data_IF_788644466262
#
_entry.id   IF_788644466262
#
_cell.length_a   1.000
_cell.length_b   1.000
_cell.length_c   1.000
_cell.angle_alpha   90.00
_cell.angle_beta   90.00
_cell.angle_gamma   90.00
#
_symmetry.space_group_name_H-M   'P 1'
#
loop_
_entity.id
_entity.type
_entity.pdbx_description
1 polymer ?
#
# COMPACT_ATOMS: atom_id res chain seq x y z
N UNK A 1 11.21 18.13 -16.67
CA UNK A 1 9.80 17.53 -16.58
C UNK A 1 10.15 16.20 -15.85
N UNK A 2 9.92 16.00 -15.07
CA UNK A 2 9.94 14.63 -14.19
C UNK A 2 8.80 13.49 -15.64
N UNK A 3 9.40 12.73 -16.14
CA UNK A 3 9.22 11.91 -17.13
C UNK A 3 7.72 11.40 -15.90
N UNK A 4 6.56 11.60 -16.00
CA UNK A 4 5.30 10.53 -15.22
C UNK A 4 5.89 9.06 -14.95
N UNK A 5 5.88 8.18 -14.23
CA UNK A 5 6.60 7.07 -13.70
C UNK A 5 5.52 5.72 -14.19
N UNK A 6 3.89 6.30 -14.25
CA UNK A 6 3.23 5.78 -14.51
C UNK A 6 1.91 6.14 -15.80
N UNK A 7 1.70 5.35 -16.29
CA UNK A 7 0.49 5.40 -17.71
C UNK A 7 -0.87 5.07 -16.94
N UNK A 8 -1.76 5.81 -17.60
CA UNK A 8 -3.30 5.85 -17.11
C UNK A 8 -3.89 4.75 -18.03
N UNK A 9 -4.24 3.78 -17.54
CA UNK A 9 -5.11 3.02 -18.56
C UNK A 9 -6.25 3.05 -18.25
N UNK A 10 -7.61 2.60 -18.80
CA UNK A 10 -8.84 2.68 -18.59
C UNK A 10 -9.96 1.35 -18.32
N UNK A 11 -10.31 1.30 -17.38
CA UNK A 11 -10.76 -0.31 -16.85
C UNK A 11 -12.31 -0.20 -17.50
N UNK A 12 -12.77 -0.89 -18.39
CA UNK A 12 -14.76 -0.54 -18.18
C UNK A 12 -15.24 -1.48 -17.39
N UNK A 13 -16.48 -0.84 -16.77
CA UNK A 13 -16.96 -1.51 -15.80
C UNK A 13 -18.55 -1.40 -16.56
N UNK A 14 -19.32 -2.00 -15.77
CA UNK A 14 -20.65 -1.89 -15.90
C UNK A 14 -21.10 -0.68 -15.15
N UNK A 15 -20.52 0.06 -14.61
CA UNK A 15 -21.51 0.65 -13.68
C UNK A 15 -20.39 2.56 -14.27
N UNK A 16 -19.24 1.87 -15.11
CA UNK A 16 -18.58 3.04 -15.80
C UNK A 16 -17.13 2.79 -16.42
N UNK A 17 -16.28 4.11 -15.91
CA UNK A 17 -15.15 4.16 -16.42
C UNK A 17 -14.03 4.27 -15.13
N UNK A 18 -12.80 3.26 -14.99
CA UNK A 18 -12.38 3.30 -14.03
C UNK A 18 -10.93 3.58 -14.79
N UNK A 19 -9.74 4.85 -13.54
CA UNK A 19 -8.65 4.64 -14.14
C UNK A 19 -7.77 3.98 -13.57
N UNK A 20 -6.60 3.07 -14.00
CA UNK A 20 -6.11 2.24 -14.03
C UNK A 20 -4.65 2.74 -13.92
N UNK A 21 -3.73 3.17 -12.59
CA UNK A 21 -2.35 3.38 -12.94
C UNK A 21 -1.18 2.26 -13.45
N UNK A 22 -0.52 2.43 -14.02
CA UNK A 22 0.29 1.25 -14.69
C UNK A 22 1.89 1.92 -14.31
N UNK A 23 2.49 0.78 -14.01
CA UNK A 23 3.69 1.08 -14.36
C UNK A 23 4.63 1.16 -15.98
N UNK A 24 5.14 1.86 -16.18
CA UNK A 24 6.20 1.94 -17.55
C UNK A 24 7.36 0.83 -17.87
N UNK A 25 7.17 0.39 -16.77
CA UNK A 25 8.34 -0.55 -16.59
C UNK A 25 8.12 -1.76 -16.10
N UNK A 26 8.29 -3.01 -16.64
CA UNK A 26 7.96 -4.27 -16.62
C UNK A 26 8.19 -4.56 -14.39
N UNK A 27 9.32 -4.28 -14.50
CA UNK A 27 10.12 -4.62 -12.75
C UNK A 27 9.95 -3.29 -12.24
N UNK A 28 9.53 -2.71 -11.37
CA UNK A 28 9.11 -1.53 -10.79
C UNK A 28 9.04 -1.84 -8.93
N UNK A 29 10.15 -0.79 -8.60
CA UNK A 29 9.97 -0.63 -7.34
C UNK A 29 10.95 1.00 -6.59
N UNK A 30 10.15 1.78 -6.13
CA UNK A 30 10.51 3.30 -5.25
C UNK A 30 9.90 3.31 -4.56
N UNK A 31 10.30 4.48 -3.42
CA UNK A 31 10.89 4.98 -2.71
C UNK A 31 9.85 6.37 -3.16
N UNK A 32 8.85 6.84 -2.84
CA UNK A 32 8.29 7.78 -3.04
C UNK A 32 7.54 9.32 -1.74
N UNK A 33 8.27 9.83 -1.44
CA UNK A 33 7.91 10.72 -0.34
C UNK A 33 6.71 12.17 -0.92
N UNK A 34 5.87 11.98 -0.48
CA UNK A 34 4.76 13.25 -0.27
C UNK A 34 4.80 14.14 0.83
N UNK A 35 4.59 15.87 0.53
CA UNK A 35 4.95 16.30 1.83
C UNK A 35 3.70 17.48 1.55
N UNK A 36 3.07 18.22 2.69
CA UNK A 36 2.19 19.30 2.00
C UNK A 36 0.67 19.19 1.43
N UNK A 37 0.74 17.68 0.52
CA UNK A 37 -0.41 17.33 -0.49
C UNK A 37 -1.82 17.48 0.25
N UNK A 38 -2.72 18.40 -0.22
CA UNK A 38 -3.95 17.94 -0.62
C UNK A 38 -4.42 17.00 -1.69
N UNK A 39 -4.77 15.84 -1.02
CA UNK A 39 -4.97 14.88 -1.87
C UNK A 39 -6.53 14.30 -2.04
N UNK A 40 -7.32 14.88 -3.10
CA UNK A 40 -8.87 14.87 -3.79
C UNK A 40 -8.82 13.59 -4.99
N UNK A 41 -8.37 12.65 -4.94
CA UNK A 41 -8.17 11.87 -5.81
C UNK A 41 -9.45 11.20 -6.31
N UNK A 42 -9.79 11.33 -7.70
CA UNK A 42 -10.84 10.34 -8.49
C UNK A 42 -10.47 8.46 -7.90
N UNK A 43 -11.74 7.89 -7.65
CA UNK A 43 -11.35 6.39 -7.61
C UNK A 43 -10.64 6.03 -9.23
N UNK A 44 -9.64 5.66 -8.64
CA UNK A 44 -9.18 4.60 -9.34
C UNK A 44 -7.93 2.92 -8.83
N UNK A 45 -7.77 2.79 -9.29
CA UNK A 45 -6.80 1.26 -8.88
C UNK A 45 -5.49 1.33 -9.88
N UNK A 46 -4.24 0.33 -9.27
CA UNK A 46 -2.88 0.31 -9.55
C UNK A 46 -2.67 -1.09 -10.20
N UNK A 47 -2.04 -1.38 -11.25
CA UNK A 47 -1.43 -2.94 -11.24
C UNK A 47 -0.32 -3.56 -10.71
N UNK A 48 -0.14 -2.51 -9.35
CA UNK A 48 1.01 -3.04 -8.52
C UNK A 48 0.94 -3.09 -7.08
N UNK A 49 1.44 -3.56 -6.18
CA UNK A 49 1.51 -3.59 -4.97
C UNK A 49 1.44 -2.26 -4.12
N UNK A 50 1.41 -1.35 -3.16
CA UNK A 50 1.26 -0.17 -2.35
C UNK A 50 1.35 -0.08 -1.24
N UNK A 51 2.75 -0.33 -0.29
CA UNK A 51 2.92 0.11 0.65
C UNK A 51 2.41 1.75 1.07
N UNK A 52 1.50 2.43 1.71
CA UNK A 52 1.61 3.96 2.15
C UNK A 52 1.71 4.06 3.82
N UNK A 53 2.57 4.91 3.82
CA UNK A 53 2.61 5.20 5.51
C UNK A 53 2.43 6.69 5.38
N UNK A 54 1.37 6.66 5.93
CA UNK A 54 0.29 8.19 6.20
C UNK A 54 1.50 8.69 7.71
N UNK A 55 2.64 9.56 7.74
CA UNK A 55 3.48 9.74 9.32
C UNK A 55 2.03 10.78 9.98
N UNK A 56 1.60 11.63 9.20
CA UNK A 56 1.25 12.82 9.23
C UNK A 56 -0.28 13.01 8.38
N UNK A 57 -1.31 13.02 8.65
CA UNK A 57 -2.50 13.19 7.92
C UNK A 57 -3.91 13.25 8.24
N UNK A 58 -4.84 13.81 7.95
CA UNK A 58 -6.46 13.35 8.39
C UNK A 58 -7.04 13.66 6.87
N UNK A 59 -8.38 13.11 7.44
CA UNK A 59 -9.15 12.73 6.24
C UNK A 59 -10.10 11.59 6.26
N UNK A 60 -10.51 11.06 4.88
CA UNK A 60 -11.34 9.70 4.88
C UNK A 60 -10.41 9.28 3.73
N UNK A 61 -9.89 8.02 3.48
CA UNK A 61 -9.35 6.97 2.74
C UNK A 61 -10.51 5.64 2.51
N UNK A 62 -11.01 5.57 0.72
CA UNK A 62 -12.33 4.75 0.99
C UNK A 62 -11.51 3.21 0.23
N UNK A 63 -11.51 2.12 0.49
CA UNK A 63 -10.72 1.03 -0.18
C UNK A 63 -11.90 0.36 -0.31
N UNK A 64 -11.79 -0.35 -1.74
CA UNK A 64 -12.80 -1.52 -2.22
C UNK A 64 -14.20 -0.97 -1.83
N UNK A 65 -14.18 -0.09 -1.90
CA UNK A 65 -15.82 0.69 -1.05
C UNK A 65 -16.24 1.05 0.36
N UNK A 66 -15.42 0.55 0.93
CA UNK A 66 -15.38 1.05 2.43
C UNK A 66 -14.37 1.76 2.91
N UNK A 67 -14.65 3.03 3.93
CA UNK A 67 -14.01 4.52 4.33
C UNK A 67 -13.50 4.18 5.54
N UNK A 68 -11.74 4.35 5.33
CA UNK A 68 -11.42 4.28 6.97
C UNK A 68 -10.85 6.05 7.21
N UNK A 69 -11.07 6.15 7.89
CA UNK A 69 -10.39 7.70 8.88
C UNK A 69 -9.11 7.46 8.43
N UNK A 70 -8.40 8.77 8.26
CA UNK A 70 -7.01 8.38 8.31
C UNK A 70 -6.27 9.10 9.45
N UNK A 71 -5.93 9.02 10.10
CA UNK A 71 -4.69 9.30 11.49
C UNK A 71 -3.68 9.11 10.74
N UNK A 72 -2.61 10.61 11.65
CA UNK A 72 -1.31 9.79 11.94
C UNK A 72 -0.56 8.48 12.24
N UNK A 73 0.93 8.38 11.93
CA UNK A 73 1.30 6.63 11.74
C UNK A 73 -0.07 5.45 11.09
N UNK A 74 -0.28 5.67 10.36
CA UNK A 74 -1.32 5.22 9.71
C UNK A 74 -0.68 4.08 8.49
N UNK A 75 -0.31 3.00 8.26
CA UNK A 75 0.00 2.26 7.18
C UNK A 75 -1.26 1.53 6.45
N UNK A 76 -1.64 1.48 5.03
CA UNK A 76 -2.30 1.45 4.17
C UNK A 76 -1.33 0.45 3.43
N UNK A 77 -2.42 -0.47 3.03
CA UNK A 77 -1.59 -1.38 1.82
C UNK A 77 -2.32 -1.73 0.55
N UNK A 78 -2.30 -1.43 -0.61
CA UNK A 78 -3.11 -2.08 -1.63
C UNK A 78 -2.63 -3.18 -2.50
N UNK A 79 -3.27 -4.24 -2.62
CA UNK A 79 -2.66 -5.19 -4.05
C UNK A 79 -3.23 -4.39 -5.48
N UNK A 80 -2.23 -5.37 -6.38
CA UNK A 80 -3.03 -4.95 -7.82
C UNK A 80 -4.64 -5.26 -7.57
N UNK A 81 -5.43 -3.83 -8.26
CA UNK A 81 -6.58 -4.01 -9.04
C UNK A 81 -8.00 -3.26 -7.52
N UNK A 82 -6.97 -3.76 -6.28
CA UNK A 82 -8.01 -2.54 -5.13
C UNK A 82 -8.21 -1.46 -5.88
N UNK A 83 -9.46 -0.76 -5.65
CA UNK A 83 -10.19 -0.13 -5.94
C UNK A 83 -10.06 1.26 -4.81
N UNK A 84 -9.40 2.65 -4.80
CA UNK A 84 -9.59 3.32 -3.88
C UNK A 84 -9.64 4.91 -4.67
N UNK A 85 -9.71 5.87 -3.22
CA UNK A 85 -10.14 7.12 -3.25
C UNK A 85 -9.08 7.73 -2.33
N UNK A 86 -8.87 8.63 -2.23
CA UNK A 86 -8.60 9.63 -0.82
C UNK A 86 -9.27 10.88 -1.19
N UNK A 87 -9.70 11.40 -0.10
CA UNK A 87 -9.99 12.93 0.18
C UNK A 87 -9.61 13.46 1.63
N UNK A 88 -8.49 13.94 1.47
CA UNK A 88 -7.33 14.32 2.47
C UNK A 88 -6.21 15.21 2.57
N UNK A 89 -5.83 15.69 3.75
CA UNK A 89 -4.39 16.02 3.82
C UNK A 89 -3.27 15.65 4.64
N UNK A 90 -2.53 15.17 3.56
CA UNK A 90 -1.30 14.40 4.49
C UNK A 90 -0.16 15.42 4.20
N UNK A 91 0.22 15.97 5.31
CA UNK A 91 1.44 16.61 5.71
C UNK A 91 2.66 15.79 5.43
N UNK A 92 2.87 14.42 6.12
CA UNK A 92 3.71 13.72 5.53
C UNK A 92 3.54 12.57 5.17
N UNK A 93 4.18 12.03 4.08
CA UNK A 93 3.66 10.80 3.87
C UNK A 93 4.76 10.24 2.49
N UNK A 94 4.78 8.68 2.69
CA UNK A 94 5.91 7.84 1.64
C UNK A 94 5.03 6.36 1.38
N UNK A 95 5.01 7.02 -0.16
CA UNK A 95 4.47 5.43 -0.63
C UNK A 95 5.55 4.73 -1.53
N UNK A 96 5.54 3.76 -0.99
CA UNK A 96 6.72 2.12 -1.52
C UNK A 96 5.36 1.38 -2.82
N UNK A 97 5.55 1.74 -4.09
CA UNK A 97 4.94 0.95 -5.22
C UNK A 97 6.08 -0.51 -5.58
N UNK A 98 5.55 -1.83 -5.75
CA UNK A 98 6.43 -2.74 -6.10
C UNK A 98 5.69 -3.33 -7.03
N UNK A 99 6.13 -4.04 -8.30
CA UNK A 99 5.58 -4.47 -8.71
C UNK A 99 6.11 -6.33 -8.23
N UNK A 100 5.29 -7.33 -9.02
CA UNK A 100 4.85 -8.86 -8.54
C UNK A 100 5.94 -9.61 -8.84
N UNK A 101 7.51 -8.99 -10.32
CA UNK A 101 8.62 -9.32 -10.45
C UNK A 101 9.58 -9.39 -9.12
N UNK A 102 9.00 -8.20 -7.96
CA UNK A 102 9.45 -8.55 -6.82
C UNK A 102 9.74 -9.16 -6.05
N UNK A 103 8.40 -10.13 -5.90
CA UNK A 103 8.17 -10.82 -5.04
C UNK A 103 8.61 -12.66 -5.90
N UNK A 104 8.80 -12.42 -6.90
CA UNK A 104 9.50 -13.43 -7.91
C UNK A 104 11.02 -13.67 -7.37
N UNK A 105 11.53 -13.33 -6.90
CA UNK A 105 13.26 -13.51 -6.46
C UNK A 105 13.27 -13.46 -5.16
N UNK A 106 11.79 -14.03 -4.47
CA UNK A 106 12.02 -14.36 -3.22
C UNK A 106 11.88 -15.80 -3.09
N UNK A 107 12.23 -16.66 -2.20
CA UNK A 107 11.57 -17.84 -1.62
C UNK A 107 10.22 -18.40 -2.13
N UNK A 108 9.83 -19.20 -2.52
CA UNK A 108 7.92 -19.21 -3.14
C UNK A 108 7.36 -18.78 -1.32
N UNK A 109 8.08 -19.85 -0.77
CA UNK A 109 6.71 -19.43 0.82
C UNK A 109 7.26 -18.26 1.53
N UNK A 110 8.11 -17.07 1.09
CA UNK A 110 8.40 -16.33 1.56
C UNK A 110 7.05 -14.93 0.35
N UNK A 111 7.38 -15.36 -1.19
CA UNK A 111 6.70 -14.45 -1.99
C UNK A 111 4.92 -15.02 -1.76
N UNK A 112 4.46 -15.90 -1.66
CA UNK A 112 3.07 -17.00 -1.23
C UNK A 112 2.60 -16.30 -0.03
N UNK A 113 3.55 -16.44 1.78
CA UNK A 113 3.50 -15.65 2.51
C UNK A 113 2.63 -13.98 2.58
N UNK A 114 3.73 -12.93 1.65
CA UNK A 114 3.25 -11.92 1.39
C UNK A 114 2.18 -11.86 0.43
N UNK A 115 1.98 -12.43 0.12
CA UNK A 115 0.66 -12.30 -1.23
C UNK A 115 -0.51 -12.55 -0.44
N UNK A 116 -0.64 -13.65 0.34
CA UNK A 116 -1.84 -14.28 0.68
C UNK A 116 -2.38 -14.14 2.09
N UNK A 117 -1.22 -13.38 2.80
CA UNK A 117 -1.49 -13.12 4.47
C UNK A 117 -0.99 -11.31 4.51
N UNK A 118 -0.29 -11.45 3.82
CA UNK A 118 -0.17 -9.54 3.95
C UNK A 118 -1.11 -8.98 2.81
N UNK A 119 -1.06 -9.14 1.94
CA UNK A 119 -1.91 -8.46 1.19
C UNK A 119 -3.50 -8.38 0.59
N UNK A 120 -3.35 -9.86 0.79
CA UNK A 120 -4.98 -10.62 0.44
C UNK A 120 -5.45 -11.88 1.57
N UNK A 121 -5.32 -10.50 2.61
CA UNK A 121 -5.85 -11.01 3.99
C UNK A 121 -7.45 -11.01 3.94
N UNK A 122 -8.12 -11.96 3.50
CA UNK A 122 -9.63 -12.12 4.03
C UNK A 122 -9.97 -11.56 4.95
N UNK A 123 -10.73 -10.80 5.34
CA UNK A 123 -11.47 -10.12 6.68
C UNK A 123 -10.48 -9.52 7.81
N UNK A 124 -9.57 -9.18 7.06
CA UNK A 124 -8.22 -8.15 7.90
C UNK A 124 -8.49 -6.78 6.80
N UNK A 125 -9.28 -5.49 7.46
CA UNK A 125 -9.23 -4.38 6.45
C UNK A 125 -7.42 -4.27 6.16
N UNK A 126 -7.26 -3.58 5.28
CA UNK A 126 -5.78 -3.44 4.64
C UNK A 126 -5.26 -1.90 5.52
N UNK A 127 -5.57 -2.50 6.03
CA UNK A 127 -5.27 -0.84 7.28
C UNK A 127 -4.79 -0.82 8.84
N UNK A 128 -3.54 -0.20 8.92
CA UNK A 128 -2.85 -0.77 10.31
C UNK A 128 -2.52 0.89 10.87
N UNK A 129 -2.38 0.88 11.90
CA UNK A 129 -1.34 1.85 12.62
C UNK A 129 -0.04 1.50 13.68
N UNK A 130 1.14 2.20 13.70
CA UNK A 130 2.04 1.83 14.17
C UNK A 130 2.64 2.84 15.14
N UNK A 131 3.06 2.43 16.07
CA UNK A 131 3.39 2.99 17.41
C UNK A 131 4.74 3.93 17.04
N UNK A 132 5.45 4.78 17.25
CA UNK A 132 6.51 5.45 17.31
C UNK A 132 7.72 4.88 17.20
N UNK A 133 8.01 4.02 18.29
CA UNK A 133 9.08 3.21 18.20
C UNK A 133 9.37 2.12 16.89
N UNK A 134 8.02 1.36 16.95
CA UNK A 134 7.62 0.82 15.11
C UNK A 134 7.80 1.69 13.92
N UNK A 135 7.44 3.26 14.04
CA UNK A 135 7.64 4.49 12.80
C UNK A 135 9.34 4.89 13.26
N UNK A 136 10.16 4.26 14.17
CA UNK A 136 11.58 4.50 13.97
C UNK A 136 12.34 3.48 13.12
N UNK A 137 11.87 2.23 13.77
CA UNK A 137 12.88 0.94 13.18
C UNK A 137 12.09 0.80 11.58
N UNK A 138 11.14 1.72 11.10
CA UNK A 138 10.47 1.93 9.65
C UNK A 138 11.44 2.78 8.93
N UNK A 139 11.50 3.27 9.19
CA UNK A 139 12.36 4.89 9.35
C UNK A 139 13.61 4.57 8.63
N UNK A 140 14.28 4.01 9.64
CA UNK A 140 15.54 2.84 9.10
C UNK A 140 15.61 1.98 8.60
N UNK A 141 14.68 1.07 8.10
CA UNK A 141 14.50 0.37 6.61
C UNK A 141 14.11 1.00 5.47
N UNK A 142 13.93 1.74 5.41
CA UNK A 142 13.29 2.91 4.14
C UNK A 142 14.22 3.77 4.21
N UNK A 143 15.41 4.08 4.80
CA UNK A 143 16.34 4.42 4.38
C UNK A 143 17.56 3.29 3.47
N UNK A 144 17.51 2.18 4.59
CA UNK A 144 18.50 1.45 3.59
C UNK A 144 17.74 0.91 2.57
N UNK A 145 16.56 0.48 1.85
CA UNK A 145 16.45 0.37 0.54
C UNK A 145 16.22 1.80 -0.11
N UNK A 146 16.14 3.11 0.17
CA UNK A 146 16.59 4.41 -0.77
C UNK A 146 17.76 4.31 -0.88
N UNK A 147 18.80 3.74 -0.58
CA UNK A 147 20.34 3.33 -0.27
C UNK A 147 20.46 2.50 -1.45
N UNK A 148 19.87 1.64 -1.04
CA UNK A 148 19.87 -0.01 -2.43
C UNK A 148 19.85 0.82 -3.84
N UNK A 149 18.78 1.79 -3.91
CA UNK A 149 18.01 1.74 -5.02
C UNK A 149 18.96 2.98 -5.47
N UNK A 150 19.78 3.59 -4.69
CA UNK A 150 20.67 5.02 -5.13
C UNK A 150 21.87 4.18 -5.91
N UNK A 151 21.99 3.22 -5.22
CA UNK A 151 23.42 2.61 -5.64
C UNK A 151 23.43 0.98 -6.25
N UNK A 152 22.25 1.23 -7.18
CA UNK A 152 22.67 -0.34 -7.94
C UNK A 152 21.34 -0.20 -8.84
N UNK A 153 22.37 -0.93 -9.71
CA UNK A 153 22.13 -0.62 -11.79
C UNK A 153 20.71 -0.82 -11.61
N UNK A 154 20.21 -2.04 -11.57
CA UNK A 154 18.35 -1.98 -11.22
C UNK A 154 17.80 -1.89 -9.86
N UNK A 155 16.20 -1.24 -10.12
CA UNK A 155 15.77 -1.07 -8.63
C UNK A 155 15.22 -2.66 -8.50
N UNK A 156 14.81 -3.60 -9.12
CA UNK A 156 14.57 -4.71 -8.84
C UNK A 156 15.67 -6.06 -8.72
N UNK A 157 16.39 -6.31 -7.15
CA UNK A 157 17.21 -7.17 -7.27
C UNK A 157 16.68 -7.76 -5.25
N UNK A 158 17.63 -9.06 -5.06
CA UNK A 158 17.36 -10.03 -4.12
C UNK A 158 17.87 -9.23 -2.80
N UNK A 159 18.10 -8.40 -2.95
CA UNK A 159 18.25 -7.14 -1.79
C UNK A 159 17.18 -5.88 -1.43
N UNK A 160 16.87 -5.29 -2.18
CA UNK A 160 15.67 -4.93 -2.38
C UNK A 160 14.32 -5.65 -1.85
N UNK A 161 14.39 -6.67 -2.82
CA UNK A 161 13.25 -7.68 -2.92
C UNK A 161 13.42 -8.50 -0.83
N UNK A 162 14.40 -8.68 -0.60
CA UNK A 162 14.15 -9.29 1.49
C UNK A 162 14.40 -7.71 2.00
N UNK A 163 14.55 -6.59 1.49
CA UNK A 163 14.18 -5.31 2.35
C UNK A 163 13.09 -5.00 2.37
N UNK A 164 12.24 -5.41 1.83
CA UNK A 164 11.25 -5.24 1.32
C UNK A 164 10.03 -6.41 2.14
N UNK A 165 10.74 -7.83 2.14
CA UNK A 165 9.93 -8.74 3.10
C UNK A 165 10.17 -8.54 4.45
N UNK A 166 11.30 -8.05 4.61
CA UNK A 166 12.04 -7.12 6.13
C UNK A 166 10.36 -6.64 6.39
N UNK A 167 10.56 -5.28 5.77
CA UNK A 167 9.70 -4.02 6.13
C UNK A 167 7.84 -4.88 6.18
N UNK A 168 7.90 -5.45 5.28
CA UNK A 168 6.13 -6.02 5.24
C UNK A 168 5.83 -7.03 6.71
N UNK A 169 7.46 -7.91 6.88
CA UNK A 169 6.55 -8.92 8.09
C UNK A 169 7.00 -8.07 9.65
N UNK A 170 7.93 -6.86 10.10
CA UNK A 170 7.80 -5.77 10.53
C UNK A 170 6.00 -5.05 10.91
N UNK A 171 6.05 -4.84 10.04
CA UNK A 171 4.17 -4.09 9.45
C UNK A 171 3.30 -5.48 10.35
N UNK A 172 3.36 -6.13 9.13
CA UNK A 172 2.12 -7.51 9.89
C UNK A 172 2.63 -8.59 11.74
N UNK A 173 3.45 -7.67 12.15
CA UNK A 173 3.86 -8.38 13.62
C UNK A 173 3.48 -7.16 15.00
N UNK A 174 3.80 -6.17 14.00
CA UNK A 174 4.19 -5.16 15.15
C UNK A 174 3.31 -4.22 14.85
N UNK A 175 2.10 -3.95 13.78
CA UNK A 175 1.19 -3.31 13.43
C UNK A 175 0.19 -3.26 14.02
N UNK A 176 -1.09 -2.51 14.89
CA UNK A 176 -2.06 -2.65 15.06
C UNK A 176 -3.34 -2.51 14.18
N UNK A 177 -3.67 -3.90 13.26
CA UNK A 177 -4.45 -3.97 12.45
C UNK A 177 -5.76 -3.81 12.81
N UNK A 178 -6.69 -2.55 12.09
CA UNK A 178 -7.97 -2.64 12.21
C UNK A 178 -8.88 -3.68 12.43
N UNK A 179 -9.60 -4.02 13.04
CA UNK A 179 -10.36 -4.82 12.99
C UNK A 179 -11.79 -5.24 12.34
N UNK A 180 -11.83 -5.27 11.65
CA UNK A 180 -13.64 -5.36 11.02
C UNK A 180 -14.39 -6.31 11.53
N UNK A 181 -14.59 -6.24 12.90
CA UNK A 181 -15.80 -7.06 13.28
C UNK A 181 -17.24 -6.66 12.46
N UNK A 182 -17.39 -6.57 11.08
CA UNK A 182 -18.60 -6.49 11.05
C UNK A 182 -19.55 -7.29 12.38
N UNK A 183 -19.66 -6.79 13.01
CA UNK A 183 -21.25 -7.06 13.44
C UNK A 183 -22.21 -7.92 13.00
N UNK A 184 -22.28 -8.85 12.07
CA UNK A 184 -23.06 -9.36 10.94
C UNK A 184 -24.35 -9.74 12.20
N UNK A 185 -25.12 -9.41 12.77
CA UNK A 185 -25.91 -9.68 13.72
C UNK A 185 -26.86 -9.73 12.49
N UNK A 186 -27.64 -11.49 12.07
CA UNK A 186 -28.21 -11.66 11.30
C UNK A 186 -29.67 -10.87 11.56
N UNK A 187 -30.52 -10.61 10.59
CA UNK A 187 -31.90 -9.95 10.96
C UNK A 187 -32.27 -10.91 11.58
N UNK A 188 -33.07 -10.48 13.61
CA UNK A 188 -33.87 -11.07 14.04
C UNK A 188 -34.98 -11.87 13.37
N UNK A 189 -35.47 -12.85 12.86
CA UNK A 189 -36.89 -13.15 12.09
C UNK A 189 -37.86 -13.11 12.95
N UNK A 190 -38.60 -11.62 12.81
CA UNK A 190 -39.68 -10.75 13.51
C UNK A 190 -40.63 -12.29 13.48
N UNK A 191 -41.24 -13.02 14.73
CA UNK A 191 -42.14 -14.14 15.01
C UNK A 191 -43.40 -13.24 14.38
#
# INVERSE_FOLDING_TARGET
MRKSLFYKRTLHTKDGVIPQYCSKEGSYLKVIPHNNENLDTELHSHNFYLILWIKKGQGTHSINFQDFPISDNQILLFSPGDLHKAVCTNEEDIGIPFTEDLLNLLPLKIADWIRYNVFCNIGTPPVATIDDNIAEILTKWIEVLKSLLENQKDDINYCTAATISVILKILKEHASWENDFMDFTPPQKKN
#
